data_IF_579196741742
#
_entry.id   IF_579196741742
#
_cell.length_a   1.000
_cell.length_b   1.000
_cell.length_c   1.000
_cell.angle_alpha   90.00
_cell.angle_beta   90.00
_cell.angle_gamma   90.00
#
_symmetry.space_group_name_H-M   'P 1'
#
loop_
_entity.id
_entity.type
_entity.pdbx_description
1 polymer ?
#
# COMPACT_ATOMS: atom_id res chain seq x y z
N UNK A 1 45.50 25.00 3.26
CA UNK A 1 43.99 24.62 3.25
C UNK A 1 43.42 23.61 2.18
N UNK A 2 43.78 22.36 2.53
CA UNK A 2 43.68 21.06 2.03
C UNK A 2 42.25 21.13 1.80
N UNK A 3 41.68 21.29 0.50
CA UNK A 3 40.53 21.04 0.37
C UNK A 3 40.65 19.10 -0.10
N UNK A 4 39.90 18.56 1.09
CA UNK A 4 39.54 17.00 0.55
C UNK A 4 38.53 17.00 -0.62
N UNK A 5 39.48 16.01 -1.89
CA UNK A 5 38.23 15.79 -2.73
C UNK A 5 37.23 14.83 -2.09
N UNK A 6 35.70 15.15 -2.75
CA UNK A 6 34.69 13.94 -2.59
C UNK A 6 34.96 12.36 -2.37
N UNK A 7 35.53 11.83 -2.02
CA UNK A 7 35.69 10.27 -2.08
C UNK A 7 34.35 10.11 -2.92
N UNK A 8 34.94 9.26 -4.52
CA UNK A 8 33.96 8.27 -4.99
C UNK A 8 32.93 7.42 -4.42
N UNK A 9 31.92 7.43 -4.26
CA UNK A 9 30.88 6.48 -3.50
C UNK A 9 31.00 4.96 -4.06
N UNK A 10 31.21 3.94 -3.50
CA UNK A 10 31.37 3.04 -3.85
C UNK A 10 29.83 2.09 -4.32
N UNK A 11 30.41 1.94 -5.44
CA UNK A 11 29.52 0.99 -6.20
C UNK A 11 28.68 -0.34 -5.63
N UNK A 12 27.74 -0.07 -5.16
CA UNK A 12 26.74 -1.14 -4.42
C UNK A 12 26.89 -1.99 -4.81
N UNK A 13 27.57 -3.41 -4.41
CA UNK A 13 26.26 -4.79 -4.46
C UNK A 13 25.48 -4.65 -5.26
N UNK A 14 25.32 -5.35 -6.14
CA UNK A 14 23.74 -5.50 -6.78
C UNK A 14 22.97 -6.22 -5.60
N UNK A 15 21.86 -5.88 -5.21
CA UNK A 15 20.74 -6.55 -4.20
C UNK A 15 19.87 -7.26 -4.60
N UNK A 16 20.25 -8.90 -4.33
CA UNK A 16 20.22 -9.80 -4.40
C UNK A 16 18.45 -10.13 -4.24
N UNK A 17 17.45 -9.61 -3.44
CA UNK A 17 16.06 -9.02 -3.88
C UNK A 17 15.92 -8.69 -5.25
N UNK A 18 16.96 -7.30 -5.72
CA UNK A 18 16.65 -6.71 -6.90
C UNK A 18 16.59 -7.93 -8.02
N UNK A 19 17.83 -8.52 -8.13
CA UNK A 19 18.04 -9.17 -9.24
C UNK A 19 17.13 -10.36 -9.51
N UNK A 20 16.45 -11.12 -8.31
CA UNK A 20 15.39 -12.12 -8.68
C UNK A 20 14.46 -11.60 -8.91
N UNK A 21 13.71 -10.00 -8.43
CA UNK A 21 12.93 -9.20 -9.56
C UNK A 21 12.82 -8.89 -10.68
N UNK A 22 14.30 -8.61 -11.43
CA UNK A 22 14.47 -8.34 -12.62
C UNK A 22 14.43 -9.96 -13.33
N UNK A 23 15.41 -11.03 -12.82
CA UNK A 23 14.88 -11.97 -13.35
C UNK A 23 13.43 -12.43 -13.41
N UNK A 24 12.53 -12.13 -12.62
CA UNK A 24 10.91 -12.83 -13.21
C UNK A 24 10.48 -11.61 -14.41
N UNK A 25 10.89 -10.42 -14.28
CA UNK A 25 10.63 -9.43 -14.96
C UNK A 25 10.69 -9.70 -16.42
N UNK A 26 12.30 -10.22 -16.70
CA UNK A 26 12.60 -10.64 -18.20
C UNK A 26 12.02 -11.75 -18.17
N UNK A 27 11.89 -12.91 -17.44
CA UNK A 27 11.23 -14.29 -17.97
C UNK A 27 9.60 -13.67 -17.94
N UNK A 28 8.83 -13.01 -17.19
CA UNK A 28 7.31 -12.74 -17.77
C UNK A 28 7.31 -12.09 -18.90
N UNK A 29 8.71 -11.48 -19.45
CA UNK A 29 8.13 -10.51 -20.70
C UNK A 29 8.18 -11.22 -21.97
N UNK A 30 9.18 -12.43 -21.86
CA UNK A 30 8.98 -13.54 -23.37
C UNK A 30 8.01 -14.67 -22.90
N UNK A 31 7.92 -15.39 -21.33
CA UNK A 31 6.92 -16.29 -21.13
C UNK A 31 5.60 -16.26 -20.52
N UNK A 32 4.60 -17.19 -21.10
CA UNK A 32 3.36 -17.11 -20.02
C UNK A 32 3.65 -17.02 -18.66
N UNK A 33 2.83 -16.04 -17.91
CA UNK A 33 2.99 -16.05 -16.39
C UNK A 33 3.00 -17.27 -15.97
N UNK A 34 2.62 -18.67 -16.28
CA UNK A 34 2.02 -19.62 -15.54
C UNK A 34 2.58 -20.47 -15.98
N UNK A 35 3.83 -20.25 -16.93
CA UNK A 35 4.47 -21.40 -17.09
C UNK A 35 5.91 -20.55 -16.41
N UNK A 36 5.75 -19.84 -15.94
CA UNK A 36 7.50 -19.78 -15.14
C UNK A 36 7.35 -20.17 -13.89
N UNK A 37 8.37 -21.12 -13.27
CA UNK A 37 8.18 -21.93 -11.92
C UNK A 37 9.25 -20.81 -11.74
N UNK A 38 9.34 -21.50 -9.99
CA UNK A 38 10.37 -20.94 -8.87
C UNK A 38 11.76 -20.97 -9.18
N UNK A 39 11.99 -22.30 -10.07
CA UNK A 39 13.23 -22.90 -10.25
C UNK A 39 13.85 -21.83 -11.05
N UNK A 40 13.33 -21.65 -12.51
CA UNK A 40 13.37 -20.88 -13.26
C UNK A 40 13.72 -19.70 -12.94
N UNK A 41 12.93 -18.46 -12.76
CA UNK A 41 13.62 -17.52 -11.34
C UNK A 41 14.54 -17.64 -10.76
N UNK A 42 15.23 -18.79 -9.87
CA UNK A 42 15.91 -19.06 -9.17
C UNK A 42 17.58 -19.09 -10.32
N UNK A 43 17.13 -19.63 -11.31
CA UNK A 43 18.31 -19.98 -12.63
C UNK A 43 18.60 -18.60 -13.04
N UNK A 44 17.86 -17.88 -13.37
CA UNK A 44 17.44 -16.45 -14.00
C UNK A 44 18.49 -15.56 -13.20
N UNK A 45 18.36 -15.70 -12.08
CA UNK A 45 18.43 -15.13 -10.80
C UNK A 45 19.90 -15.32 -10.61
N UNK A 46 21.02 -16.28 -10.87
CA UNK A 46 22.09 -17.08 -10.29
C UNK A 46 22.09 -17.48 -9.57
N UNK A 47 20.84 -17.79 -8.45
CA UNK A 47 20.82 -18.18 -6.99
C UNK A 47 20.51 -19.40 -7.07
N UNK A 48 20.41 -20.22 -5.72
CA UNK A 48 19.84 -21.69 -5.45
C UNK A 48 18.11 -21.67 -4.93
N UNK A 49 17.67 -22.76 -5.31
CA UNK A 49 16.61 -22.20 -4.44
C UNK A 49 16.09 -22.14 -2.76
N UNK A 50 17.23 -22.06 -2.40
CA UNK A 50 17.37 -22.26 -0.66
C UNK A 50 17.70 -20.53 -0.68
N UNK A 51 18.47 -20.31 -1.11
CA UNK A 51 18.40 -18.64 -1.03
C UNK A 51 17.00 -17.98 -1.77
N UNK A 52 16.64 -18.28 -2.97
CA UNK A 52 15.25 -18.10 -3.54
C UNK A 52 14.14 -18.07 -2.35
N UNK A 53 14.44 -19.01 -1.59
CA UNK A 53 13.22 -19.27 -0.29
C UNK A 53 13.61 -17.99 0.73
N UNK A 54 14.74 -17.68 0.78
CA UNK A 54 14.69 -16.95 2.24
C UNK A 54 14.82 -15.42 1.53
N UNK A 55 14.72 -15.20 0.31
CA UNK A 55 14.42 -13.88 -0.01
C UNK A 55 12.52 -13.67 -0.14
N UNK A 56 12.41 -14.80 -1.31
CA UNK A 56 10.80 -14.33 -0.83
C UNK A 56 10.05 -15.94 -0.66
N UNK A 57 8.73 -15.65 -0.45
CA UNK A 57 7.95 -17.00 0.05
C UNK A 57 6.91 -17.55 -0.82
N UNK A 58 7.24 -16.45 -2.26
CA UNK A 58 6.23 -17.30 -3.30
C UNK A 58 6.78 -16.48 -4.72
N UNK A 59 6.28 -17.10 -6.29
CA UNK A 59 6.85 -16.13 -7.23
C UNK A 59 5.60 -14.65 -7.36
N UNK A 60 4.45 -15.17 -6.58
CA UNK A 60 3.61 -13.82 -6.43
C UNK A 60 4.01 -12.52 -5.06
N UNK A 61 5.02 -13.01 -4.38
CA UNK A 61 6.16 -12.33 -3.23
C UNK A 61 7.10 -11.64 -3.71
N UNK A 62 7.68 -11.91 -5.35
CA UNK A 62 8.54 -11.13 -5.78
C UNK A 62 7.59 -9.93 -6.89
N UNK A 63 6.59 -9.61 -6.91
CA UNK A 63 5.76 -8.83 -7.60
C UNK A 63 5.69 -7.87 -6.17
N UNK A 64 5.32 -8.27 -5.30
CA UNK A 64 5.19 -7.53 -3.81
C UNK A 64 7.19 -6.61 -3.76
N UNK A 65 7.98 -7.64 -4.14
CA UNK A 65 9.33 -6.98 -4.20
C UNK A 65 9.50 -5.55 -5.51
N UNK A 66 9.13 -6.08 -6.54
CA UNK A 66 8.93 -5.25 -7.87
C UNK A 66 7.92 -3.86 -7.10
N UNK A 67 6.86 -3.65 -6.79
CA UNK A 67 6.19 -3.05 -5.98
C UNK A 67 7.60 -2.13 -5.10
N UNK A 68 7.81 -2.73 -3.96
CA UNK A 68 8.88 -1.85 -3.21
C UNK A 68 10.00 -1.22 -4.21
N UNK A 69 10.59 -1.74 -4.98
CA UNK A 69 11.78 -1.47 -6.06
C UNK A 69 11.08 0.04 -6.80
N UNK A 70 9.60 0.14 -7.66
CA UNK A 70 9.11 0.96 -7.79
C UNK A 70 8.96 2.33 -6.77
N UNK A 71 8.17 1.65 -5.76
CA UNK A 71 8.07 2.75 -4.36
C UNK A 71 9.55 3.24 -4.18
N UNK A 72 10.63 2.74 -3.71
CA UNK A 72 12.38 3.37 -3.77
C UNK A 72 12.45 4.38 -4.79
N UNK A 73 12.48 3.66 -6.18
CA UNK A 73 12.94 5.21 -7.27
C UNK A 73 11.61 6.25 -7.37
N UNK A 74 10.72 6.12 -7.00
CA UNK A 74 9.35 7.05 -6.82
C UNK A 74 10.12 8.10 -5.74
N UNK A 75 10.10 7.12 -4.57
CA UNK A 75 10.15 8.30 -3.02
C UNK A 75 11.94 8.48 -2.74
N UNK A 76 12.81 8.18 -2.99
CA UNK A 76 14.05 8.80 -3.48
C UNK A 76 14.05 10.47 -3.85
N UNK A 77 12.78 11.09 -4.95
CA UNK A 77 13.24 12.03 -5.14
C UNK A 77 12.71 12.73 -4.37
N UNK A 78 13.13 14.21 -4.23
CA UNK A 78 12.73 15.47 -3.69
C UNK A 78 11.08 15.71 -3.52
N UNK A 79 10.46 15.92 -3.22
CA UNK A 79 8.62 16.60 -3.30
C UNK A 79 8.80 17.87 -2.76
N UNK A 80 9.47 18.60 -1.79
CA UNK A 80 9.42 20.01 -0.81
C UNK A 80 8.95 21.44 -1.72
N UNK A 81 9.89 20.89 -3.41
CA UNK A 81 9.05 21.89 -4.57
C UNK A 81 7.79 22.24 -4.56
N UNK A 82 7.28 20.90 -4.84
CA UNK A 82 5.45 21.22 -5.11
C UNK A 82 4.52 21.22 -3.81
N UNK A 83 5.21 21.13 -2.38
CA UNK A 83 4.48 21.48 -1.34
C UNK A 83 3.49 22.09 -1.29
N UNK A 84 3.29 23.82 -2.06
CA UNK A 84 2.24 24.76 -2.02
C UNK A 84 1.86 24.46 -3.27
N UNK A 85 1.97 23.99 -3.88
CA UNK A 85 1.05 22.93 -5.41
C UNK A 85 -0.46 22.16 -4.73
N UNK A 86 -1.87 22.34 -5.11
CA UNK A 86 -3.17 21.74 -5.01
C UNK A 86 -2.41 20.20 -4.97
N UNK A 87 -3.65 19.61 -3.83
CA UNK A 87 -2.96 17.67 -3.86
C UNK A 87 -3.26 17.11 -5.00
N UNK A 88 -4.42 17.62 -5.88
CA UNK A 88 -4.54 16.94 -7.37
C UNK A 88 -3.39 16.75 -8.14
N UNK A 89 -2.25 18.13 -7.94
CA UNK A 89 -1.22 18.08 -8.98
C UNK A 89 0.23 17.18 -8.76
N UNK A 90 0.23 17.33 -7.30
CA UNK A 90 1.34 16.37 -6.16
C UNK A 90 0.83 15.10 -6.38
N UNK A 91 -0.25 14.92 -6.70
CA UNK A 91 -0.66 12.94 -6.84
C UNK A 91 -0.60 12.54 -8.36
N UNK A 92 -0.93 13.59 -8.88
CA UNK A 92 -0.85 13.72 -10.08
C UNK A 92 0.60 13.22 -10.59
N UNK A 93 1.80 13.82 -10.01
CA UNK A 93 3.09 13.61 -10.09
C UNK A 93 3.21 12.48 -9.89
N UNK A 94 3.12 12.33 -8.42
CA UNK A 94 3.58 11.08 -8.11
C UNK A 94 3.26 9.94 -8.67
N UNK A 95 1.96 9.71 -9.41
CA UNK A 95 1.47 8.35 -9.83
C UNK A 95 2.18 8.72 -11.46
N UNK A 96 2.42 9.75 -11.90
CA UNK A 96 2.83 9.67 -13.57
C UNK A 96 4.66 9.53 -12.89
N UNK A 97 5.58 9.64 -11.90
CA UNK A 97 6.99 8.86 -11.21
C UNK A 97 7.04 7.53 -11.65
N UNK A 98 6.08 7.36 -10.80
CA UNK A 98 5.54 5.66 -10.61
C UNK A 98 5.22 5.20 -11.92
N UNK A 99 4.47 5.88 -13.07
CA UNK A 99 4.42 5.13 -14.33
C UNK A 99 5.76 4.82 -15.14
N UNK A 100 6.37 5.96 -14.70
CA UNK A 100 7.52 6.46 -15.62
C UNK A 100 8.62 5.27 -15.02
N UNK A 101 8.68 4.93 -13.50
CA UNK A 101 9.45 3.67 -12.64
C UNK A 101 8.77 2.11 -12.91
N UNK A 102 7.63 2.15 -13.60
CA UNK A 102 7.05 0.77 -13.92
C UNK A 102 7.66 0.87 -16.07
N UNK A 103 8.03 1.48 -16.27
CA UNK A 103 7.94 1.90 -17.67
C UNK A 103 8.94 0.11 -18.11
N UNK A 104 9.98 0.13 -18.24
CA UNK A 104 10.58 -0.86 -17.98
C UNK A 104 10.57 -1.88 -17.70
N UNK A 105 9.31 -2.65 -17.41
CA UNK A 105 8.60 -3.41 -16.94
C UNK A 105 7.83 -3.89 -18.09
N UNK A 106 6.99 -2.89 -18.49
CA UNK A 106 5.62 -3.12 -18.98
C UNK A 106 5.41 -4.02 -20.15
N UNK A 107 5.82 -4.46 -20.69
CA UNK A 107 6.17 -5.85 -21.48
C UNK A 107 5.39 -6.58 -20.65
N UNK A 108 6.36 -7.13 -19.62
CA UNK A 108 6.21 -7.90 -18.22
C UNK A 108 4.98 -7.76 -17.86
N UNK A 109 4.52 -6.55 -17.02
CA UNK A 109 3.30 -5.94 -16.56
C UNK A 109 2.05 -6.86 -17.18
N UNK A 110 1.98 -6.03 -18.45
CA UNK A 110 1.17 -6.26 -19.56
C UNK A 110 0.88 -7.82 -19.71
N UNK A 111 1.22 -8.65 -20.13
CA UNK A 111 1.30 -10.48 -19.98
C UNK A 111 0.55 -10.59 -18.26
N UNK A 112 1.53 -10.09 -17.55
CA UNK A 112 0.89 -10.87 -16.49
C UNK A 112 -0.29 -10.30 -15.91
N UNK A 113 -0.64 -9.06 -16.33
CA UNK A 113 -2.13 -8.88 -16.05
C UNK A 113 -3.35 -9.47 -16.95
N UNK A 114 -3.06 -9.84 -17.80
CA UNK A 114 -4.02 -10.65 -18.70
C UNK A 114 -3.85 -12.12 -17.99
N UNK A 115 -2.99 -12.71 -17.41
CA UNK A 115 -3.02 -13.86 -17.23
C UNK A 115 -3.71 -14.00 -15.67
N UNK A 116 -3.90 -12.74 -14.87
CA UNK A 116 -4.02 -12.95 -13.67
C UNK A 116 -5.62 -12.13 -13.63
N UNK A 117 -6.22 -11.89 -15.01
CA UNK A 117 -7.71 -11.40 -14.95
C UNK A 117 -8.56 -12.16 -14.29
N UNK A 118 -8.44 -13.75 -14.42
CA UNK A 118 -9.34 -14.92 -14.03
C UNK A 118 -9.28 -16.13 -12.81
N UNK A 119 -8.00 -14.88 -11.85
CA UNK A 119 -7.47 -15.01 -10.70
C UNK A 119 -8.04 -14.18 -9.54
N UNK A 120 -8.89 -14.64 -9.18
CA UNK A 120 -9.67 -13.79 -7.52
C UNK A 120 -8.56 -13.66 -6.77
N UNK A 121 -8.13 -14.45 -6.15
CA UNK A 121 -7.07 -14.77 -5.12
C UNK A 121 -5.62 -14.19 -5.48
N UNK A 122 -5.51 -14.02 -6.48
CA UNK A 122 -4.28 -13.67 -6.95
C UNK A 122 -4.21 -11.92 -6.64
N UNK A 123 -5.28 -11.02 -7.43
CA UNK A 123 -5.88 -10.30 -7.64
C UNK A 123 -6.35 -9.42 -5.80
N UNK A 124 -6.31 -10.31 -5.27
CA UNK A 124 -6.66 -9.47 -3.42
C UNK A 124 -5.33 -9.65 -2.76
N UNK A 125 -4.41 -10.77 -3.29
CA UNK A 125 -2.87 -10.59 -2.92
C UNK A 125 -2.59 -9.31 -3.47
N UNK A 126 -2.22 -9.12 -4.77
CA UNK A 126 -2.24 -8.04 -5.37
C UNK A 126 -2.66 -6.90 -5.16
N UNK A 127 -3.86 -6.84 -4.75
CA UNK A 127 -4.52 -5.50 -3.83
C UNK A 127 -4.00 -4.88 -2.46
N UNK A 128 -3.30 -6.04 -1.54
CA UNK A 128 -2.80 -6.11 -0.64
C UNK A 128 -1.58 -5.47 -0.56
N UNK A 129 -0.94 -5.45 -1.78
CA UNK A 129 0.54 -5.06 -2.14
C UNK A 129 0.27 -3.38 -2.64
N UNK A 130 -0.70 -3.39 -3.66
CA UNK A 130 -1.20 -2.01 -3.69
C UNK A 130 -1.41 -1.00 -2.88
N UNK A 131 -2.10 -1.33 -1.68
CA UNK A 131 -2.59 -1.02 -0.66
C UNK A 131 -1.13 -0.13 0.14
N UNK A 132 -0.57 -1.12 0.39
CA UNK A 132 0.85 -1.08 1.00
C UNK A 132 1.61 0.48 0.52
N UNK A 133 1.54 0.10 -0.94
CA UNK A 133 2.68 1.00 -1.92
C UNK A 133 1.57 1.99 -2.10
N UNK A 134 0.14 1.97 -2.17
CA UNK A 134 -0.08 3.36 -2.16
C UNK A 134 -0.44 4.41 -0.80
N UNK A 135 -0.15 3.72 0.09
CA UNK A 135 0.28 4.82 1.39
C UNK A 135 1.08 5.41 1.68
N UNK A 136 2.17 4.59 1.16
CA UNK A 136 3.78 5.86 0.41
C UNK A 136 3.19 7.20 -0.50
N UNK A 137 2.68 6.34 -1.78
CA UNK A 137 2.40 7.44 -2.46
C UNK A 137 1.32 8.68 -2.60
N UNK A 138 0.53 8.41 -1.33
CA UNK A 138 -0.42 9.17 -0.85
C UNK A 138 0.11 9.98 -0.26
N UNK A 139 1.30 9.41 1.02
CA UNK A 139 1.97 10.27 1.74
C UNK A 139 3.02 11.10 0.88
N UNK A 140 3.59 11.12 -0.12
CA UNK A 140 4.19 11.61 -1.10
C UNK A 140 3.69 12.61 -1.59
N UNK A 141 2.44 12.71 -1.78
CA UNK A 141 1.47 13.60 -2.60
C UNK A 141 0.88 14.76 -1.36
N UNK A 142 1.38 14.71 -0.17
CA UNK A 142 1.04 15.17 1.04
C UNK A 142 -0.50 14.89 1.66
N UNK A 143 -1.07 13.53 1.32
CA UNK A 143 -2.76 13.17 1.06
C UNK A 143 -2.63 12.26 2.56
N UNK A 144 -3.30 12.82 3.44
CA UNK A 144 -3.56 11.97 5.28
C UNK A 144 -4.47 11.41 4.24
N UNK A 145 -4.07 9.59 4.75
CA UNK A 145 -4.93 8.50 5.13
C UNK A 145 -5.36 7.62 6.72
N UNK A 146 -4.82 8.61 7.48
CA UNK A 146 -5.21 8.34 9.25
C UNK A 146 -6.40 8.71 9.79
N UNK A 147 -7.05 9.98 8.91
CA UNK A 147 -8.61 10.25 9.41
C UNK A 147 -9.06 9.22 8.77
N UNK A 148 -10.66 9.39 9.19
CA UNK A 148 -11.78 8.38 9.35
C UNK A 148 -12.33 8.30 8.07
N UNK A 149 -11.86 9.02 6.67
CA UNK A 149 -11.97 8.70 5.71
C UNK A 149 -10.79 7.81 4.75
N UNK A 150 -9.50 8.04 5.57
CA UNK A 150 -8.22 7.36 4.85
C UNK A 150 -8.23 6.27 4.74
N UNK A 151 -8.98 5.37 4.88
CA UNK A 151 -9.15 4.20 4.46
C UNK A 151 -9.81 3.98 3.14
N UNK A 152 -10.72 4.86 2.65
CA UNK A 152 -11.47 5.23 1.64
C UNK A 152 -10.84 5.81 0.56
N UNK A 153 -9.78 6.63 1.13
CA UNK A 153 -9.20 7.45 0.10
C UNK A 153 -8.02 6.29 -0.35
N UNK A 154 -7.34 5.37 0.36
CA UNK A 154 -6.15 4.85 0.14
C UNK A 154 -7.03 3.45 -0.74
N UNK A 155 -8.23 2.44 -0.83
CA UNK A 155 -8.57 2.06 -1.66
C UNK A 155 -8.90 2.60 -2.50
N UNK A 156 -9.61 4.11 -2.80
CA UNK A 156 -9.94 4.34 -3.59
C UNK A 156 -8.69 4.78 -4.69
N UNK A 157 -7.87 5.51 -3.65
CA UNK A 157 -6.83 5.62 -4.79
C UNK A 157 -5.61 4.51 -5.71
N UNK A 158 -6.41 3.13 -5.40
CA UNK A 158 -5.04 1.87 -5.66
C UNK A 158 -6.70 1.13 -6.64
N UNK A 159 -7.49 1.60 -6.54
CA UNK A 159 -8.41 1.43 -7.68
C UNK A 159 -8.90 2.14 -8.94
N UNK A 160 -8.47 3.35 -8.54
CA UNK A 160 -8.01 4.67 -9.78
C UNK A 160 -6.72 4.33 -10.33
N UNK A 161 -5.82 4.11 -9.61
CA UNK A 161 -4.92 3.95 -10.20
C UNK A 161 -4.18 2.68 -10.95
N UNK A 162 -5.16 1.60 -10.68
CA UNK A 162 -5.20 0.03 -11.12
C UNK A 162 -6.06 0.18 -12.77
N UNK A 163 -7.14 1.10 -12.95
CA UNK A 163 -8.01 1.73 -14.13
C UNK A 163 -6.74 2.50 -14.56
N UNK A 164 -5.58 3.15 -14.23
CA UNK A 164 -4.85 4.09 -15.24
C UNK A 164 -3.70 2.94 -15.42
N UNK A 165 -2.96 2.33 -14.76
CA UNK A 165 -2.43 1.60 -15.34
C UNK A 165 -3.38 0.36 -16.64
N UNK A 166 -4.27 0.52 -16.13
CA UNK A 166 -5.19 -1.10 -17.22
C UNK A 166 -5.01 0.01 -18.88
N UNK A 167 -4.90 1.07 -18.54
CA UNK A 167 -4.86 2.17 -20.00
C UNK A 167 -3.49 2.46 -20.16
N UNK A 168 -2.92 2.28 -19.54
CA UNK A 168 -1.53 2.76 -19.93
C UNK A 168 -0.77 1.47 -20.59
N UNK A 169 -0.93 0.43 -19.91
CA UNK A 169 -0.49 -1.11 -20.42
C UNK A 169 -1.22 -0.90 -22.13
N UNK A 170 -2.11 -0.04 -22.55
CA UNK A 170 -2.37 -0.41 -23.75
C UNK A 170 -1.94 1.10 -24.36
N UNK A 171 -1.15 1.80 -24.08
CA UNK A 171 -0.71 3.40 -24.36
C UNK A 171 0.58 3.03 -25.15
N UNK A 172 0.94 2.67 -26.27
CA UNK A 172 2.38 2.87 -27.03
C UNK A 172 2.54 3.94 -27.54
N UNK A 173 1.43 5.43 -27.06
CA UNK A 173 1.97 6.56 -27.75
C UNK A 173 3.20 7.27 -26.77
N UNK A 174 4.67 7.07 -26.92
CA UNK A 174 5.72 8.02 -26.06
C UNK A 174 4.94 9.41 -25.37
N UNK A 175 4.12 9.82 -26.04
CA UNK A 175 3.36 11.03 -24.86
C UNK A 175 2.63 10.37 -24.09
N UNK A 176 1.80 9.31 -24.09
CA UNK A 176 1.14 9.10 -23.29
C UNK A 176 0.04 10.10 -23.17
N UNK A 177 -0.57 10.53 -24.19
CA UNK A 177 -1.91 11.45 -23.37
C UNK A 177 -3.11 11.10 -23.42
N UNK A 178 -3.43 9.29 -23.88
CA UNK A 178 -4.73 8.56 -23.36
C UNK A 178 -4.66 8.18 -21.91
N UNK A 179 -3.04 8.22 -21.35
CA UNK A 179 -2.83 7.73 -19.72
C UNK A 179 -3.13 8.84 -19.06
N UNK A 180 -2.30 9.92 -19.51
CA UNK A 180 -2.60 11.39 -18.59
C UNK A 180 -3.58 12.29 -18.23
N UNK A 181 -4.90 11.69 -19.75
CA UNK A 181 -6.24 11.85 -20.26
C UNK A 181 -6.63 11.25 -18.90
N UNK A 182 -6.32 9.29 -18.48
CA UNK A 182 -7.27 8.77 -17.56
C UNK A 182 -6.86 9.67 -16.19
N UNK A 183 -5.48 9.27 -16.30
CA UNK A 183 -4.96 9.70 -14.71
C UNK A 183 -5.89 11.13 -14.28
N UNK A 184 -5.93 12.54 -14.63
CA UNK A 184 -6.35 13.70 -14.46
C UNK A 184 -8.05 13.73 -14.08
N UNK A 185 -8.72 12.21 -14.97
CA UNK A 185 -9.94 11.96 -15.25
C UNK A 185 -10.32 11.32 -13.81
N UNK A 186 -9.67 10.39 -13.47
CA UNK A 186 -9.76 9.70 -11.93
C UNK A 186 -9.37 10.38 -10.73
N UNK A 187 -8.29 11.24 -10.92
CA UNK A 187 -7.92 12.19 -9.58
C UNK A 187 -9.17 13.17 -9.88
N UNK A 188 -10.01 14.02 -10.32
CA UNK A 188 -11.08 14.69 -10.55
C UNK A 188 -12.04 13.47 -10.20
N UNK A 189 -12.42 12.56 -10.34
CA UNK A 189 -13.87 11.85 -9.63
C UNK A 189 -13.35 11.72 -7.90
N UNK A 190 -12.13 11.44 -8.01
CA UNK A 190 -11.77 11.16 -6.24
C UNK A 190 -11.92 12.19 -5.48
N UNK A 191 -11.58 13.27 -5.97
CA UNK A 191 -12.06 14.65 -5.29
C UNK A 191 -13.23 15.10 -5.00
N UNK A 192 -14.21 14.65 -6.04
CA UNK A 192 -15.35 15.15 -5.97
C UNK A 192 -16.25 13.94 -5.36
N UNK A 193 -16.29 12.52 -5.26
CA UNK A 193 -16.29 11.67 -4.16
C UNK A 193 -16.03 11.86 -2.79
N UNK A 194 -14.56 12.54 -2.59
CA UNK A 194 -14.51 13.12 -0.94
C UNK A 194 -14.89 14.18 -0.69
N UNK A 195 -15.04 14.96 -1.50
CA UNK A 195 -16.23 15.91 -1.15
C UNK A 195 -17.42 15.85 -0.71
N UNK A 196 -18.53 14.81 -1.25
CA UNK A 196 -19.77 14.34 -1.33
C UNK A 196 -19.58 13.46 0.24
N UNK A 197 -18.71 12.68 0.76
CA UNK A 197 -18.07 11.85 1.48
C UNK A 197 -18.25 12.55 2.72
N UNK A 198 -17.37 13.89 2.51
CA UNK A 198 -16.94 14.57 3.71
C UNK A 198 -18.96 15.21 3.54
N UNK A 199 -19.32 15.65 3.24
CA UNK A 199 -20.51 16.32 3.25
C UNK A 199 -21.75 15.30 3.59
N UNK A 200 -21.74 14.28 3.78
CA UNK A 200 -22.26 13.70 4.20
C UNK A 200 -22.02 12.61 5.13
N UNK A 201 -20.78 13.03 5.93
CA UNK A 201 -20.02 12.85 7.04
C UNK A 201 -20.58 13.90 7.73
N UNK A 202 -20.94 14.88 7.59
CA UNK A 202 -20.74 16.10 8.43
C UNK A 202 -22.60 15.83 8.58
N UNK A 203 -23.01 16.05 7.62
CA UNK A 203 -24.85 15.83 7.64
C UNK A 203 -25.15 14.71 8.61
N UNK A 204 -24.54 13.74 8.91
CA UNK A 204 -24.76 12.16 9.69
C UNK A 204 -23.90 12.70 10.99
N UNK A 205 -23.61 13.57 11.25
CA UNK A 205 -23.19 13.44 12.13
C UNK A 205 -24.19 14.07 13.41
N UNK A 206 -25.15 14.47 13.78
CA UNK A 206 -26.36 14.38 14.62
C UNK A 206 -27.20 13.17 14.89
N UNK A 207 -27.24 12.36 13.78
CA UNK A 207 -27.73 10.93 13.87
C UNK A 207 -26.51 10.02 14.69
N UNK A 208 -25.50 9.87 14.23
CA UNK A 208 -24.17 9.41 14.92
C UNK A 208 -24.43 9.54 16.31
N UNK A 209 -24.19 10.91 16.74
CA UNK A 209 -24.29 11.62 18.27
C UNK A 209 -25.56 10.82 19.18
N UNK A 210 -26.83 10.69 18.16
CA UNK A 210 -28.07 10.25 18.80
C UNK A 210 -27.59 8.31 19.02
N UNK A 211 -27.33 8.13 17.68
CA UNK A 211 -27.28 6.58 17.78
C UNK A 211 -26.22 6.39 19.15
N UNK A 212 -24.94 6.72 19.23
CA UNK A 212 -24.17 6.66 20.42
C UNK A 212 -24.56 6.75 22.00
N UNK A 213 -25.67 8.02 21.77
CA UNK A 213 -26.57 8.03 22.96
C UNK A 213 -27.40 7.06 23.41
N UNK A 214 -27.99 6.29 22.55
CA UNK A 214 -28.85 5.40 22.31
C UNK A 214 -28.25 4.07 22.87
N UNK A 215 -26.72 3.64 22.22
CA UNK A 215 -26.04 2.93 23.05
C UNK A 215 -25.84 2.55 23.54
N UNK A 216 -24.99 3.73 24.62
CA UNK A 216 -24.94 4.08 25.85
C UNK A 216 -25.57 4.10 27.30
N UNK A 217 -27.12 3.61 26.51
CA UNK A 217 -28.13 3.67 27.31
C UNK A 217 -28.56 2.36 27.63
N UNK A 218 -27.47 1.36 27.37
CA UNK A 218 -27.50 -0.33 28.16
C UNK A 218 -28.09 -0.43 29.13
N UNK A 219 -29.74 -0.75 30.19
CA UNK A 219 -29.17 -0.28 31.48
C UNK A 219 -28.40 -2.00 31.71
N UNK A 220 -27.37 -1.80 32.76
CA UNK A 220 -26.18 -2.43 33.60
C UNK A 220 -27.15 -3.12 34.40
N UNK A 221 -28.08 -4.10 33.94
CA UNK A 221 -28.48 -5.06 35.12
C UNK A 221 -27.43 -6.18 35.53
N UNK A 222 -27.61 -6.18 36.64
CA UNK A 222 -27.34 -6.88 37.65
C UNK A 222 -25.30 -6.91 38.13
N UNK A 223 -25.01 -6.40 39.17
CA UNK A 223 -24.89 -7.08 40.47
C UNK A 223 -24.75 -6.32 41.83
N UNK A 224 -26.13 -6.43 42.17
CA UNK A 224 -26.50 -6.81 44.18
C UNK A 224 -26.14 -8.10 44.28
N UNK A 225 -25.25 -8.57 44.84
CA UNK A 225 -24.35 -9.49 45.71
C UNK A 225 -23.71 -8.92 46.69
N UNK A 226 -24.20 -9.03 47.67
CA UNK A 226 -23.70 -9.30 49.11
C UNK A 226 -22.13 -8.74 49.34
N UNK A 227 -22.40 -7.76 50.23
CA UNK A 227 -20.73 -7.11 51.14
C UNK A 227 -21.77 -7.06 52.43
N UNK A 228 -21.80 -8.13 53.37
CA UNK A 228 -21.90 -7.93 54.75
C UNK A 228 -20.74 -9.52 55.07
N UNK A 229 -19.88 -8.84 55.12
CA UNK A 229 -18.83 -9.91 55.54
C UNK A 229 -17.56 -9.08 56.16
N UNK A 230 -18.14 -8.33 56.94
CA UNK A 230 -17.18 -7.95 57.95
C UNK A 230 -16.68 -8.90 59.06
N UNK A 231 -15.38 -9.31 58.23
CA UNK A 231 -13.90 -9.37 59.36
C UNK A 231 -13.62 -8.45 59.91
N UNK A 232 -13.83 -7.96 61.36
CA UNK A 232 -12.80 -7.25 62.26
C UNK A 232 -12.09 -8.39 63.37
N UNK A 233 -11.05 -9.27 63.26
CA UNK A 233 -10.24 -9.64 64.10
C UNK A 233 -9.52 -8.53 64.70
N UNK A 234 -9.59 -8.44 65.65
CA UNK A 234 -8.99 -8.31 67.36
C UNK A 234 -9.77 -8.42 68.56
N UNK A 235 -8.94 -8.77 69.34
CA UNK A 235 -8.82 -9.14 70.71
C UNK A 235 -9.14 -10.74 71.67
N UNK A 236 -8.14 -11.02 71.52
CA UNK A 236 -7.65 -12.62 72.42
C UNK A 236 -8.07 -11.96 74.05
N UNK A 237 -7.71 -12.09 75.38
CA UNK A 237 -7.67 -14.08 75.83
C UNK A 237 -8.48 -14.53 76.59
N UNK A 238 -8.37 -16.03 76.73
CA UNK A 238 -8.05 -17.46 77.78
C UNK A 238 -9.50 -16.80 79.43
N UNK A 239 -9.95 -17.79 79.10
CA UNK A 239 -10.51 -18.83 80.48
C UNK A 239 -11.26 -20.03 79.85
N UNK A 240 -10.70 -21.20 80.45
CA UNK A 240 -11.47 -22.11 81.32
C UNK A 240 -12.65 -22.08 81.90
N UNK A 241 -13.53 -22.95 81.41
CA UNK A 241 -14.00 -24.45 82.20
C UNK A 241 -14.15 -25.40 81.59
#
# INVERSE_FOLDING_TARGET
MDAADPKPKAKKKPNPREAVVEALMRLAAVQPWNDIEIGDIAREAEITLAEFRDLFPSKGAVLGGLSRVIDGKVLDRDFSDMAEEPARERLFDVLMRRLDAMAPYKTALRRISYALRGDPLSMMALNSVALNSHRFMLAAAGIDTEGSLGRLRLQGSVIAFARVVQVWLDDDDPALARTMARLDKEIRQGERFMERADDARRLTAPLRAIGRALLERRPSRDRRRDTEGENTIDGDPAAAV
#
